data_IF_634163739452
#
_entry.id   IF_634163739452
#
_cell.length_a   1.000
_cell.length_b   1.000
_cell.length_c   1.000
_cell.angle_alpha   90.00
_cell.angle_beta   90.00
_cell.angle_gamma   90.00
#
_symmetry.space_group_name_H-M   'P 1'
#
loop_
_entity.id
_entity.type
_entity.pdbx_description
1 polymer ?
#
# COMPACT_ATOMS: atom_id res chain seq x y z
N UNK A 1 5.36 27.81 -19.65
CA UNK A 1 7.05 26.97 -19.73
C UNK A 1 6.89 25.93 -18.52
N UNK A 2 6.36 24.53 -19.44
CA UNK A 2 5.94 23.87 -17.99
C UNK A 2 7.32 22.68 -19.12
N UNK A 3 8.07 22.29 -17.94
CA UNK A 3 8.95 21.21 -17.99
C UNK A 3 8.84 21.03 -16.62
N UNK A 4 8.63 19.15 -16.30
CA UNK A 4 8.53 18.49 -15.15
C UNK A 4 8.62 17.43 -16.22
N UNK A 5 9.84 16.53 -16.45
CA UNK A 5 10.45 15.36 -17.09
C UNK A 5 10.17 14.79 -15.31
N UNK A 6 9.69 13.86 -14.54
CA UNK A 6 10.24 13.19 -13.46
C UNK A 6 9.20 11.79 -14.65
N UNK A 7 10.18 10.87 -14.62
CA UNK A 7 10.13 9.10 -15.05
C UNK A 7 9.46 8.70 -14.36
N UNK A 8 8.16 8.37 -13.96
CA UNK A 8 7.41 8.39 -12.74
C UNK A 8 7.33 6.96 -12.67
N UNK A 9 8.28 6.66 -11.56
CA UNK A 9 8.21 5.19 -11.12
C UNK A 9 6.64 4.98 -10.27
N UNK A 10 5.43 4.60 -10.76
CA UNK A 10 4.56 4.29 -9.78
C UNK A 10 4.46 2.46 -9.43
N UNK A 11 4.51 2.57 -8.15
CA UNK A 11 4.14 1.38 -7.38
C UNK A 11 2.87 0.62 -7.90
N UNK A 12 3.34 -0.95 -8.63
CA UNK A 12 1.59 -1.54 -8.42
C UNK A 12 1.38 -1.40 -6.98
N UNK A 13 0.04 -1.47 -6.66
CA UNK A 13 -0.62 -2.27 -6.10
C UNK A 13 -0.28 -3.70 -5.71
N UNK A 14 0.41 -4.02 -4.25
CA UNK A 14 0.55 -5.54 -3.99
C UNK A 14 0.02 -5.81 -2.72
N UNK A 15 -0.34 -7.41 -2.45
CA UNK A 15 -0.56 -7.79 -1.01
C UNK A 15 0.67 -8.58 -0.73
N UNK A 16 1.35 -8.68 0.37
CA UNK A 16 2.24 -9.52 1.05
C UNK A 16 1.33 -10.26 2.08
N UNK A 17 1.81 -11.76 2.40
CA UNK A 17 1.59 -12.25 3.40
C UNK A 17 2.81 -11.60 4.51
N UNK A 18 1.90 -11.88 6.19
CA UNK A 18 2.96 -11.78 7.09
C UNK A 18 4.01 -12.63 7.24
N UNK A 19 4.58 -13.40 6.34
CA UNK A 19 5.66 -14.42 6.18
C UNK A 19 6.55 -13.66 5.06
N UNK A 20 6.21 -12.22 4.97
CA UNK A 20 7.24 -11.59 4.09
C UNK A 20 6.86 -12.50 2.04
N UNK A 21 6.24 -12.98 2.11
CA UNK A 21 5.80 -13.96 0.33
C UNK A 21 4.67 -12.66 0.22
N UNK A 22 4.94 -11.85 -1.24
CA UNK A 22 4.27 -11.48 -2.16
C UNK A 22 3.00 -12.25 -2.82
N UNK A 23 1.79 -12.29 -2.48
CA UNK A 23 0.77 -13.40 -2.73
C UNK A 23 0.16 -12.65 -4.19
N UNK A 24 0.56 -11.44 -4.25
CA UNK A 24 -0.29 -10.63 -5.41
C UNK A 24 0.20 -9.19 -6.04
N UNK A 25 0.27 -8.96 -7.44
CA UNK A 25 0.70 -7.40 -7.48
C UNK A 25 0.06 -7.13 -8.74
N UNK A 26 -0.71 -5.88 -8.91
CA UNK A 26 -0.93 -5.56 -9.90
C UNK A 26 -0.49 -4.95 -11.36
N UNK A 27 -0.63 -5.24 -12.24
CA UNK A 27 0.28 -4.54 -14.00
C UNK A 27 0.44 -3.00 -13.08
N UNK A 28 1.24 -2.43 -13.86
CA UNK A 28 1.29 -0.73 -14.24
C UNK A 28 0.47 -0.27 -14.52
N UNK A 29 -0.05 1.24 -14.37
CA UNK A 29 -0.99 1.95 -14.57
C UNK A 29 -0.42 2.86 -15.33
N UNK A 30 -0.53 3.53 -16.70
CA UNK A 30 0.24 4.94 -17.11
C UNK A 30 -0.45 5.57 -16.24
N UNK A 31 0.91 6.53 -16.05
CA UNK A 31 1.10 7.96 -15.69
C UNK A 31 1.47 7.92 -14.18
N UNK A 32 0.70 9.08 -13.17
CA UNK A 32 1.33 9.43 -11.99
C UNK A 32 -0.06 8.97 -11.14
N UNK A 33 -0.65 7.73 -10.62
CA UNK A 33 -2.04 7.05 -10.40
C UNK A 33 -1.58 6.91 -9.05
N UNK A 34 -2.19 7.24 -8.25
CA UNK A 34 -2.09 7.36 -6.38
C UNK A 34 -2.14 6.24 -6.43
N UNK A 35 -1.76 5.28 -5.37
CA UNK A 35 -1.68 3.74 -5.15
C UNK A 35 -3.38 3.60 -4.80
N UNK A 36 -4.22 4.58 -3.74
CA UNK A 36 -5.64 3.50 -3.38
C UNK A 36 -6.49 4.06 -4.43
N UNK A 37 -5.71 4.93 -5.73
CA UNK A 37 -6.35 5.02 -6.85
C UNK A 37 -6.59 3.86 -7.91
N UNK A 38 -5.07 3.34 -8.17
CA UNK A 38 -5.06 2.22 -8.79
C UNK A 38 -5.47 1.01 -7.85
N UNK A 39 -5.37 0.51 -6.74
CA UNK A 39 -5.77 -0.24 -6.13
C UNK A 39 -7.54 -0.77 -6.48
N UNK A 40 -8.28 0.99 -6.13
CA UNK A 40 -9.93 0.81 -6.56
C UNK A 40 -9.88 0.74 -8.54
N UNK A 41 -9.03 0.85 -9.05
CA UNK A 41 -9.16 0.78 -10.79
C UNK A 41 -9.08 -0.89 -10.83
N UNK A 42 -7.91 -1.64 -10.23
CA UNK A 42 -7.82 -3.28 -10.40
C UNK A 42 -8.88 -3.40 -9.22
N UNK A 43 -9.73 -3.18 -8.62
CA UNK A 43 -10.85 -3.97 -7.80
C UNK A 43 -10.33 -4.65 -6.70
N UNK A 44 -9.30 -4.12 -6.26
CA UNK A 44 -8.72 -4.56 -5.09
C UNK A 44 -9.16 -4.48 -3.78
N UNK A 45 -9.28 -3.43 -3.72
CA UNK A 45 -10.65 -3.00 -2.52
C UNK A 45 -11.91 -3.36 -2.32
N UNK A 46 -12.35 -4.32 -3.45
CA UNK A 46 -13.87 -4.82 -3.39
C UNK A 46 -13.62 -6.12 -3.05
N UNK A 47 -12.52 -6.50 -4.03
CA UNK A 47 -12.12 -7.95 -3.81
C UNK A 47 -11.82 -8.48 -2.25
N UNK A 48 -10.92 -7.61 -1.54
CA UNK A 48 -10.94 -7.43 -0.57
C UNK A 48 -11.65 -7.87 0.62
N UNK A 49 -12.78 -6.78 0.15
CA UNK A 49 -14.41 -6.49 1.06
C UNK A 49 -15.26 -7.87 1.01
N UNK A 50 -15.15 -8.59 -0.27
CA UNK A 50 -15.96 -9.49 -0.81
C UNK A 50 -15.53 -11.12 0.56
N UNK A 51 -13.84 -10.77 0.20
CA UNK A 51 -13.11 -11.76 1.15
C UNK A 51 -13.04 -12.00 2.28
N UNK A 52 -14.01 -10.92 3.07
CA UNK A 52 -14.37 -10.39 4.48
C UNK A 52 -12.84 -10.37 4.98
N UNK A 53 -11.53 -10.69 4.47
CA UNK A 53 -10.16 -10.65 4.55
C UNK A 53 -10.00 -8.70 5.39
N UNK A 54 -9.13 -8.71 6.69
CA UNK A 54 -9.02 -7.17 7.37
C UNK A 54 -7.30 -7.41 6.47
N UNK A 55 -7.25 -6.27 6.03
CA UNK A 55 -5.84 -6.02 5.95
C UNK A 55 -5.08 -4.67 6.58
N UNK A 56 -3.94 -4.79 7.01
CA UNK A 56 -3.28 -3.94 7.71
C UNK A 56 -2.65 -2.86 5.93
N UNK A 57 -3.21 -1.83 5.93
CA UNK A 57 -2.09 -0.89 4.67
C UNK A 57 -1.57 0.69 5.27
N UNK A 58 -0.68 0.86 4.04
CA UNK A 58 0.32 1.90 4.79
C UNK A 58 -1.04 3.43 4.61
N UNK A 59 -0.54 4.48 5.27
CA UNK A 59 -1.30 5.85 5.08
C UNK A 59 -1.94 6.16 3.94
N UNK A 60 -1.38 5.66 2.54
CA UNK A 60 -2.14 6.40 1.46
C UNK A 60 -2.98 5.67 1.24
N UNK A 61 -3.89 4.36 1.85
CA UNK A 61 -5.31 3.68 2.17
C UNK A 61 -6.05 4.45 2.80
N UNK A 62 -5.59 5.72 3.77
CA UNK A 62 -6.77 5.92 4.58
C UNK A 62 -8.08 6.47 3.91
N UNK A 63 -9.73 5.97 4.44
CA UNK A 63 -10.91 6.21 4.39
C UNK A 63 -11.10 4.62 2.16
N UNK A 64 -10.21 3.84 2.59
CA UNK A 64 -10.23 2.57 1.88
C UNK A 64 -11.26 2.11 1.62
N UNK A 65 -12.12 1.59 2.91
CA UNK A 65 -13.03 0.78 3.46
C UNK A 65 -13.07 0.24 4.61
N UNK A 66 -13.63 0.21 5.71
CA UNK A 66 -13.77 -0.73 6.92
C UNK A 66 -12.65 -2.35 7.31
N UNK A 67 -12.81 -2.79 5.61
CA UNK A 67 -11.76 -3.89 6.07
C UNK A 67 -10.15 -3.59 6.18
N UNK A 68 -10.10 -2.72 5.32
CA UNK A 68 -8.93 -1.76 5.48
C UNK A 68 -8.53 -1.30 6.30
N UNK A 69 -7.26 -1.53 7.44
CA UNK A 69 -7.06 -0.62 8.48
C UNK A 69 -5.82 0.27 8.18
N UNK A 70 -5.48 1.52 9.08
CA UNK A 70 -3.94 1.75 8.12
C UNK A 70 -3.97 2.58 9.46
N UNK A 71 -2.59 3.21 9.45
CA UNK A 71 -1.89 4.19 10.94
C UNK A 71 -2.82 5.16 11.53
N UNK A 72 -3.14 5.39 12.80
CA UNK A 72 -3.51 6.70 13.21
C UNK A 72 -3.05 7.80 12.73
N UNK A 73 -3.92 8.87 12.50
CA UNK A 73 -3.43 10.26 12.52
C UNK A 73 -3.69 11.18 13.18
N UNK A 74 -2.70 12.20 13.29
CA UNK A 74 -3.75 13.82 13.66
C UNK A 74 -3.34 13.62 15.63
N UNK A 75 -4.19 14.55 16.21
CA UNK A 75 -3.76 14.68 17.50
C UNK A 75 -4.44 13.45 18.37
N UNK A 76 -4.42 12.20 17.69
CA UNK A 76 -4.89 11.05 18.27
C UNK A 76 -3.60 10.48 18.46
N UNK A 77 -2.40 11.38 18.94
CA UNK A 77 -1.24 10.57 19.07
C UNK A 77 -0.96 11.13 20.33
N UNK A 78 -1.47 10.40 21.61
CA UNK A 78 -0.98 10.41 22.75
C UNK A 78 -0.54 9.03 22.87
N UNK A 79 0.42 8.93 24.00
CA UNK A 79 1.80 8.20 24.36
C UNK A 79 0.79 6.44 23.85
N UNK A 80 -0.22 5.89 24.06
CA UNK A 80 -1.00 4.47 23.96
C UNK A 80 -1.17 4.92 22.87
N UNK A 81 -2.00 5.62 21.82
CA UNK A 81 -1.77 5.45 20.24
C UNK A 81 -0.16 5.11 19.55
N UNK A 82 0.53 5.77 20.20
CA UNK A 82 2.44 5.70 19.44
C UNK A 82 2.65 4.38 20.01
N UNK A 83 2.18 3.32 20.85
CA UNK A 83 3.12 2.03 21.05
C UNK A 83 1.61 1.26 19.80
N UNK A 84 0.74 1.68 19.64
CA UNK A 84 -0.14 0.83 18.65
C UNK A 84 0.03 1.43 17.21
N UNK A 85 0.57 2.08 16.58
CA UNK A 85 1.07 2.92 15.56
C UNK A 85 2.73 2.10 15.40
N UNK A 86 3.44 1.88 16.23
CA UNK A 86 5.23 0.61 16.55
C UNK A 86 4.37 -0.37 15.98
N UNK A 87 3.55 -0.88 16.64
CA UNK A 87 2.97 -2.06 16.71
C UNK A 87 2.36 -2.81 15.07
N UNK A 88 1.25 -1.44 14.44
CA UNK A 88 1.54 -1.63 12.85
C UNK A 88 2.48 -1.77 12.06
N UNK A 89 3.01 -0.61 12.28
CA UNK A 89 4.74 -0.53 11.39
C UNK A 89 5.60 -1.86 11.86
N UNK A 90 5.77 -2.98 13.05
CA UNK A 90 5.97 -3.85 12.91
C UNK A 90 5.64 -5.00 11.64
N UNK A 91 3.72 -4.98 12.05
CA UNK A 91 3.00 -5.87 11.28
C UNK A 91 3.08 -5.57 9.60
N UNK A 92 3.09 -4.36 9.48
CA UNK A 92 3.38 -4.12 7.96
C UNK A 92 4.71 -4.08 7.56
N UNK A 93 5.91 -3.93 8.19
CA UNK A 93 7.26 -3.75 7.69
C UNK A 93 7.94 -4.78 6.89
N UNK A 94 7.21 -6.24 6.72
CA UNK A 94 7.31 -7.37 6.59
C UNK A 94 6.72 -7.30 4.55
N UNK A 95 5.68 -6.56 4.71
CA UNK A 95 4.59 -6.34 3.54
C UNK A 95 5.48 -5.18 2.68
N UNK A 96 5.83 -4.29 3.79
CA UNK A 96 6.96 -3.17 3.21
C UNK A 96 8.25 -3.85 2.19
N UNK A 97 9.13 -4.23 2.87
CA UNK A 97 10.56 -5.15 2.94
C UNK A 97 10.25 -6.12 1.57
N UNK A 98 9.17 -7.00 1.36
CA UNK A 98 8.83 -7.39 0.02
C UNK A 98 8.65 -6.83 -0.99
N UNK A 99 7.77 -5.56 -1.32
CA UNK A 99 7.41 -4.66 -1.73
C UNK A 99 8.81 -3.68 -2.31
N UNK A 100 9.50 -3.07 -0.89
CA UNK A 100 10.72 -2.87 -1.68
C UNK A 100 11.78 -3.30 -2.42
N UNK A 101 11.63 -5.30 -2.20
CA UNK A 101 13.02 -6.27 -2.93
C UNK A 101 11.94 -5.61 -4.67
N UNK A 102 10.76 -6.39 -5.06
CA UNK A 102 9.68 -6.22 -5.79
C UNK A 102 10.04 -4.61 -6.93
N UNK A 103 10.63 -3.73 -5.94
CA UNK A 103 10.70 -2.30 -6.83
C UNK A 103 12.59 -2.89 -7.95
N UNK A 104 13.02 -3.61 -7.21
CA UNK A 104 14.69 -3.61 -7.52
C UNK A 104 14.62 -5.12 -9.35
N UNK A 105 12.76 -5.10 -9.35
CA UNK A 105 12.75 -5.90 -10.25
C UNK A 105 12.76 -5.63 -11.57
N UNK A 106 13.38 -5.43 -12.89
CA UNK A 106 14.01 -4.85 -13.87
C UNK A 106 12.04 -4.95 -14.96
N UNK A 107 11.08 -5.80 -14.17
CA UNK A 107 10.29 -5.59 -14.69
C UNK A 107 9.16 -4.29 -14.91
N UNK A 108 9.41 -3.65 -13.43
CA UNK A 108 9.07 -2.14 -13.38
C UNK A 108 9.55 -1.19 -13.84
N UNK A 109 10.99 -1.36 -14.62
CA UNK A 109 11.72 -0.25 -15.25
C UNK A 109 11.62 -0.01 -16.39
N UNK A 110 10.41 -0.03 -17.16
CA UNK A 110 10.50 0.29 -19.09
C UNK A 110 9.26 1.38 -19.16
#
# INVERSE_FOLDING_TARGET
MFRQSQEARHEPPAIASPDRTIVWVSGPLPGSVHDLKAARIWGLVRKLAASGVLVLADKGYVGAGPHIKTPLQGQEQARVMQGRNRAYAKLCAPGERANARFKNWKTLTK
#
